data_IF_966056810549
#
_entry.id   IF_966056810549
#
_cell.length_a   1.000
_cell.length_b   1.000
_cell.length_c   1.000
_cell.angle_alpha   90.00
_cell.angle_beta   90.00
_cell.angle_gamma   90.00
#
_symmetry.space_group_name_H-M   'P 1'
#
loop_
_entity.id
_entity.type
_entity.pdbx_description
1 polymer ?
#
# COMPACT_ATOMS: atom_id res chain seq x y z
N UNK A 1 -25.92 -19.47 0.20
CA UNK A 1 -24.72 -19.71 -0.68
C UNK A 1 -23.40 -20.05 0.53
N UNK A 2 -22.26 -21.38 -0.18
CA UNK A 2 -21.55 -22.06 0.74
C UNK A 2 -20.29 -20.89 0.28
N UNK A 3 -19.34 -20.66 1.38
CA UNK A 3 -18.09 -20.37 0.75
C UNK A 3 -17.06 -20.95 -0.31
N UNK A 4 -17.34 -22.20 -0.91
CA UNK A 4 -16.71 -22.77 -2.14
C UNK A 4 -18.06 -22.32 -3.11
N UNK A 5 -18.61 -21.81 -3.02
CA UNK A 5 -19.31 -20.92 -4.35
C UNK A 5 -19.44 -19.22 -5.05
N UNK A 6 -18.32 -18.98 -3.80
CA UNK A 6 -17.97 -17.49 -3.54
C UNK A 6 -16.48 -17.31 -4.14
N UNK A 7 -16.00 -16.53 -5.04
CA UNK A 7 -14.30 -16.67 -5.37
C UNK A 7 -13.77 -16.18 -4.84
N UNK A 8 -13.86 -15.85 -3.43
CA UNK A 8 -12.83 -14.66 -2.32
C UNK A 8 -11.77 -15.17 -2.45
N UNK A 9 -11.58 -16.24 -2.36
CA UNK A 9 -9.98 -16.52 -2.45
C UNK A 9 -9.57 -15.50 -3.75
N UNK A 10 -9.92 -15.61 -5.06
CA UNK A 10 -9.84 -15.39 -6.24
C UNK A 10 -9.57 -13.69 -5.78
N UNK A 11 -10.61 -13.23 -5.16
CA UNK A 11 -10.37 -11.76 -4.94
C UNK A 11 -9.81 -10.80 -4.06
N UNK A 12 -9.15 -12.23 -3.46
CA UNK A 12 -7.75 -11.89 -2.18
C UNK A 12 -6.13 -12.28 -3.07
N UNK A 13 -6.59 -13.16 -3.82
CA UNK A 13 -5.08 -13.21 -4.60
C UNK A 13 -4.74 -11.94 -5.24
N UNK A 14 -5.86 -11.65 -6.37
CA UNK A 14 -6.15 -10.50 -7.49
C UNK A 14 -5.72 -9.08 -6.43
N UNK A 15 -6.53 -9.16 -5.36
CA UNK A 15 -6.18 -7.93 -4.62
C UNK A 15 -4.35 -7.82 -4.20
N UNK A 16 -4.25 -9.07 -3.60
CA UNK A 16 -2.59 -8.87 -3.19
C UNK A 16 -1.69 -8.93 -4.25
N UNK A 17 -2.33 -9.27 -5.26
CA UNK A 17 -1.04 -9.48 -6.82
C UNK A 17 -0.86 -7.81 -6.75
N UNK A 18 -1.87 -7.43 -7.23
CA UNK A 18 -2.17 -6.09 -7.61
C UNK A 18 -1.84 -4.92 -6.64
N UNK A 19 -1.92 -4.90 -5.72
CA UNK A 19 -1.64 -4.06 -4.38
C UNK A 19 0.08 -3.99 -4.05
N UNK A 20 0.67 -5.48 -3.89
CA UNK A 20 1.69 -6.03 -3.94
C UNK A 20 2.50 -5.10 -4.61
N UNK A 21 2.22 -5.25 -5.82
CA UNK A 21 3.17 -4.57 -7.45
C UNK A 21 3.35 -3.45 -7.21
N UNK A 22 2.28 -2.79 -6.92
CA UNK A 22 1.79 -0.97 -6.49
C UNK A 22 3.07 -0.67 -5.43
N UNK A 23 2.22 -1.31 -4.59
CA UNK A 23 3.69 -0.98 -3.32
C UNK A 23 5.07 -1.13 -3.20
N UNK A 24 4.94 -2.02 -4.47
CA UNK A 24 7.01 -2.53 -4.34
C UNK A 24 7.30 -1.33 -5.80
N UNK A 25 6.39 -0.92 -6.82
CA UNK A 25 6.67 -0.10 -7.36
C UNK A 25 6.84 1.54 -6.90
N UNK A 26 5.82 1.53 -5.90
CA UNK A 26 6.36 3.18 -5.50
C UNK A 26 7.58 3.24 -4.35
N UNK A 27 7.96 1.90 -3.50
CA UNK A 27 8.94 1.65 -3.07
C UNK A 27 10.22 2.21 -3.98
N UNK A 28 10.17 1.03 -5.22
CA UNK A 28 11.15 1.14 -6.02
C UNK A 28 11.93 2.55 -6.76
N UNK A 29 10.31 3.45 -6.93
CA UNK A 29 10.75 4.57 -7.42
C UNK A 29 11.48 5.46 -6.27
N UNK A 30 11.08 5.31 -5.14
CA UNK A 30 11.56 5.80 -3.77
C UNK A 30 13.35 5.76 -3.71
N UNK A 31 13.42 4.75 -4.12
CA UNK A 31 15.05 3.60 -3.75
C UNK A 31 15.58 4.26 -4.84
N UNK A 32 14.94 4.08 -6.46
CA UNK A 32 15.66 4.44 -7.60
C UNK A 32 15.97 5.14 -8.11
N UNK A 33 14.55 6.02 -8.38
CA UNK A 33 14.23 7.70 -8.56
C UNK A 33 14.27 8.19 -8.00
N UNK A 34 13.86 8.35 -6.78
CA UNK A 34 13.77 10.08 -5.99
C UNK A 34 15.23 9.91 -5.52
N UNK A 35 15.61 8.17 -5.09
CA UNK A 35 16.81 8.13 -3.66
C UNK A 35 16.35 8.15 -2.73
N UNK A 36 16.92 7.48 -1.32
CA UNK A 36 16.69 7.67 -0.28
C UNK A 36 17.07 8.82 0.16
N UNK A 37 17.93 9.69 -0.18
CA UNK A 37 18.11 10.74 -0.05
C UNK A 37 16.83 11.71 -0.44
N UNK A 38 16.35 11.83 -1.51
CA UNK A 38 15.62 12.60 -2.15
C UNK A 38 14.48 12.34 -1.91
N UNK A 39 14.15 11.04 -1.28
CA UNK A 39 12.72 10.93 -0.44
C UNK A 39 12.76 11.40 0.77
N UNK A 40 13.75 11.33 1.19
CA UNK A 40 13.76 12.44 2.87
C UNK A 40 13.36 13.66 2.59
N UNK A 41 14.42 14.54 1.49
CA UNK A 41 13.81 15.70 1.36
C UNK A 41 12.81 16.10 0.94
N UNK A 42 11.97 15.18 0.14
CA UNK A 42 10.28 15.28 -0.42
C UNK A 42 9.34 15.52 1.36
N UNK A 43 10.13 14.04 2.27
CA UNK A 43 9.03 14.42 3.48
C UNK A 43 9.23 15.63 4.17
N UNK A 44 11.16 16.21 4.29
CA UNK A 44 10.87 17.63 4.49
C UNK A 44 10.14 18.48 4.06
N UNK A 45 9.92 18.71 2.69
CA UNK A 45 9.18 19.80 2.07
C UNK A 45 8.08 19.86 2.16
N UNK A 46 7.32 18.37 2.93
CA UNK A 46 5.69 18.50 2.94
C UNK A 46 5.47 18.74 4.65
N UNK A 47 6.75 18.96 5.33
CA UNK A 47 6.91 19.03 7.16
C UNK A 47 6.83 18.13 7.72
N UNK A 48 7.18 16.98 7.42
CA UNK A 48 7.39 15.42 7.77
C UNK A 48 8.92 15.27 8.55
N UNK A 49 9.63 14.45 9.07
CA UNK A 49 10.99 14.53 9.59
C UNK A 49 11.15 13.25 8.27
N UNK A 50 12.62 13.39 8.16
CA UNK A 50 12.64 12.76 6.78
C UNK A 50 13.31 11.38 6.45
N UNK A 51 13.46 10.53 8.13
CA UNK A 51 13.28 9.39 8.30
C UNK A 51 11.96 9.05 8.48
N UNK A 52 10.92 9.88 8.55
CA UNK A 52 9.77 8.78 8.05
C UNK A 52 9.67 8.16 6.56
N UNK A 53 10.17 9.18 5.32
CA UNK A 53 10.59 9.09 3.55
C UNK A 53 11.31 7.58 4.01
N UNK A 54 12.57 7.32 4.89
CA UNK A 54 12.88 5.69 4.52
C UNK A 54 12.22 5.00 5.23
N UNK A 55 11.53 5.14 6.57
CA UNK A 55 10.24 3.95 7.07
C UNK A 55 9.64 4.07 5.80
N UNK A 56 8.75 4.91 5.09
CA UNK A 56 8.01 4.17 4.29
C UNK A 56 8.16 3.78 2.90
N UNK A 57 9.64 3.99 2.47
CA UNK A 57 10.10 3.19 1.56
C UNK A 57 10.70 2.05 1.96
N UNK A 58 10.76 1.39 3.37
CA UNK A 58 10.93 0.10 3.83
C UNK A 58 9.67 -0.65 3.47
N UNK A 59 9.25 0.34 3.92
CA UNK A 59 6.92 -0.16 4.21
C UNK A 59 6.60 -0.50 3.12
N UNK A 60 6.95 -0.08 1.90
CA UNK A 60 5.98 -0.29 0.44
C UNK A 60 6.71 -1.03 -0.04
N UNK A 61 8.04 -1.51 0.29
CA UNK A 61 8.80 -2.64 -0.38
C UNK A 61 8.90 -4.04 0.12
N UNK A 62 8.84 -3.77 1.79
CA UNK A 62 8.23 -5.09 2.63
C UNK A 62 7.52 -5.63 2.53
N UNK A 63 6.32 -4.50 2.65
CA UNK A 63 5.07 -4.67 2.61
C UNK A 63 4.49 -5.26 1.42
N UNK A 64 5.04 -4.86 0.16
CA UNK A 64 4.86 -5.19 -1.37
C UNK A 64 4.99 -6.67 -1.61
N UNK A 65 6.14 -7.02 -1.17
CA UNK A 65 6.98 -8.68 -1.27
C UNK A 65 6.35 -9.50 -0.62
N UNK A 66 6.16 -9.37 0.78
CA UNK A 66 4.75 -9.86 1.49
C UNK A 66 3.50 -9.94 1.51
N UNK A 67 3.14 -9.23 0.90
CA UNK A 67 1.43 -9.48 -0.12
C UNK A 67 1.78 -10.08 -1.32
N UNK A 68 2.45 -9.96 -2.31
CA UNK A 68 3.12 -10.78 -3.28
C UNK A 68 3.23 -12.30 -2.75
N UNK A 69 4.24 -12.36 -1.95
CA UNK A 69 4.00 -13.87 -0.96
C UNK A 69 2.96 -14.42 -0.23
N UNK A 70 1.70 -13.70 0.09
CA UNK A 70 1.00 -13.72 1.06
C UNK A 70 0.73 -13.65 2.42
N UNK A 71 2.04 -13.18 2.84
CA UNK A 71 2.55 -13.37 4.08
C UNK A 71 2.13 -12.49 5.42
N UNK A 72 1.34 -12.55 5.92
CA UNK A 72 0.87 -11.54 7.47
C UNK A 72 -0.13 -10.87 6.52
N UNK A 73 -1.03 -11.26 5.16
CA UNK A 73 -1.62 -10.52 4.62
C UNK A 73 -2.72 -9.47 5.36
N UNK A 74 -3.08 -9.92 6.33
CA UNK A 74 -4.25 -8.99 7.63
C UNK A 74 -3.54 -8.00 7.74
N UNK A 75 -2.03 -8.32 8.62
CA UNK A 75 -1.41 -7.30 9.06
C UNK A 75 -1.00 -6.42 8.09
N UNK A 76 -0.28 -6.61 7.14
CA UNK A 76 0.33 -6.13 6.18
C UNK A 76 -0.66 -5.36 5.74
N UNK A 77 -1.48 -5.74 5.27
CA UNK A 77 -2.84 -4.95 4.61
C UNK A 77 -2.93 -3.71 5.87
N UNK A 78 -2.97 -3.98 6.91
CA UNK A 78 -3.36 -2.87 8.13
C UNK A 78 -2.14 -1.80 8.20
N UNK A 79 -1.11 -2.47 8.16
CA UNK A 79 -0.25 -1.33 7.95
C UNK A 79 -0.24 -0.26 6.76
N UNK A 80 -0.10 -0.75 5.90
CA UNK A 80 -0.05 -0.31 4.20
C UNK A 80 -1.23 0.67 3.92
N UNK A 81 -2.46 0.21 4.51
CA UNK A 81 -3.36 1.32 4.41
C UNK A 81 -2.97 2.85 5.87
N UNK A 82 -2.53 2.43 6.74
CA UNK A 82 -1.83 3.58 7.50
C UNK A 82 -1.04 4.04 6.83
N UNK A 83 0.07 3.57 5.80
CA UNK A 83 1.24 4.27 4.82
C UNK A 83 0.12 5.20 4.02
N UNK A 84 -0.80 4.44 3.12
CA UNK A 84 -1.43 5.31 2.82
C UNK A 84 -2.55 6.45 2.95
N UNK A 85 -2.95 5.97 4.20
CA UNK A 85 -3.86 7.50 4.95
C UNK A 85 -2.33 8.80 5.43
N UNK A 86 -1.54 8.44 5.54
CA UNK A 86 -0.51 9.28 5.61
C UNK A 86 -0.09 9.68 4.45
N UNK A 87 0.05 9.27 3.09
CA UNK A 87 0.04 9.70 2.07
C UNK A 87 -0.69 11.02 1.78
N UNK A 88 -2.42 10.47 1.78
CA UNK A 88 -3.44 10.99 1.48
C UNK A 88 -3.38 12.34 3.05
N UNK A 89 -2.97 12.30 3.66
CA UNK A 89 -3.09 13.72 4.97
C UNK A 89 -2.24 14.31 4.28
N UNK A 90 -0.94 14.11 4.44
CA UNK A 90 -0.05 14.77 4.22
C UNK A 90 0.86 15.15 2.87
N UNK A 91 0.45 14.44 1.59
CA UNK A 91 1.01 14.80 0.18
C UNK A 91 -0.11 14.62 -0.33
N UNK A 92 -1.61 14.64 -0.68
CA UNK A 92 -2.50 14.94 -1.38
C UNK A 92 -3.68 15.60 -1.09
N UNK A 93 -3.87 15.94 0.24
CA UNK A 93 -4.97 16.55 1.08
C UNK A 93 -5.35 17.82 0.47
N UNK A 94 -4.12 18.60 0.22
CA UNK A 94 -4.09 19.90 -0.21
C UNK A 94 -4.82 20.37 -1.66
N UNK A 95 -4.40 19.12 -2.52
CA UNK A 95 -4.50 19.02 -4.05
C UNK A 95 -5.71 18.72 -4.65
N UNK A 96 -6.73 18.84 -3.93
CA UNK A 96 -8.55 18.34 -4.18
C UNK A 96 -8.65 16.78 -4.36
N UNK A 97 -10.09 16.49 -5.05
CA UNK A 97 -10.37 15.21 -4.80
C UNK A 97 -9.61 14.16 -5.92
N UNK A 98 -9.63 14.86 -7.31
CA UNK A 98 -9.28 14.05 -8.30
C UNK A 98 -7.69 13.72 -8.72
N UNK A 99 -7.80 12.72 -9.02
CA UNK A 99 -6.12 12.12 -8.88
C UNK A 99 -5.67 12.56 -10.39
N UNK A 100 -6.38 13.24 -11.06
CA UNK A 100 -5.77 14.29 -12.13
C UNK A 100 -4.84 15.35 -12.12
N UNK A 101 -5.26 15.97 -10.71
CA UNK A 101 -5.26 17.29 -10.28
C UNK A 101 -3.29 17.43 -10.43
N UNK A 102 -2.92 18.73 -10.23
CA UNK A 102 -1.73 18.80 -10.45
C UNK A 102 -0.94 18.16 -8.54
N UNK A 103 0.21 17.53 -8.31
CA UNK A 103 0.56 17.04 -7.58
C UNK A 103 -0.37 15.06 -7.14
N UNK A 104 -1.32 15.16 -7.88
CA UNK A 104 -2.36 14.01 -7.69
C UNK A 104 -3.48 14.39 -6.27
N UNK A 105 -4.90 14.19 -6.41
CA UNK A 105 -5.91 14.58 -5.54
C UNK A 105 -6.19 13.11 -4.72
N UNK A 106 -6.33 13.35 -3.79
CA UNK A 106 -6.45 12.28 -2.48
C UNK A 106 -7.70 10.96 -2.69
N UNK A 107 -8.72 11.25 -3.53
CA UNK A 107 -9.62 10.42 -3.69
C UNK A 107 -8.83 8.82 -4.00
N UNK A 108 -7.69 8.45 -4.79
CA UNK A 108 -6.98 7.89 -5.01
C UNK A 108 -6.29 6.64 -4.01
N UNK A 109 -5.27 7.81 -3.13
CA UNK A 109 -5.12 7.18 -1.62
C UNK A 109 -5.76 6.59 -0.83
N UNK A 110 -7.22 7.40 -0.77
CA UNK A 110 -7.96 7.25 0.19
C UNK A 110 -8.27 5.33 -0.13
N UNK A 111 -9.20 5.67 -1.58
CA UNK A 111 -9.63 4.07 -2.37
C UNK A 111 -8.74 2.98 -2.27
N UNK A 112 -7.29 3.04 -2.16
CA UNK A 112 -6.47 2.10 -1.77
C UNK A 112 -6.48 1.83 -0.48
N UNK A 113 -6.31 2.72 0.12
CA UNK A 113 -6.24 2.45 2.02
C UNK A 113 -7.79 1.62 2.06
N UNK A 114 -8.72 2.04 1.55
CA UNK A 114 -9.84 1.17 1.50
C UNK A 114 -9.79 -0.55 1.09
N UNK A 115 -9.09 -0.62 -0.18
CA UNK A 115 -9.01 -1.44 -0.48
C UNK A 115 -7.93 -2.39 0.38
N UNK A 116 -7.52 -1.92 1.19
CA UNK A 116 -6.23 -2.34 2.22
C UNK A 116 -6.74 -2.85 3.33
N UNK A 117 -8.01 -2.19 3.66
CA UNK A 117 -8.58 -2.46 4.63
C UNK A 117 -9.62 -3.83 4.52
N UNK A 118 -10.11 -4.19 3.18
CA UNK A 118 -10.83 -4.73 2.39
C UNK A 118 -10.03 -6.10 2.76
N UNK A 119 -9.36 -6.05 2.02
CA UNK A 119 -7.85 -7.14 1.98
C UNK A 119 -7.86 -7.88 3.39
N UNK A 120 -7.45 -6.68 4.10
CA UNK A 120 -7.44 -7.04 5.79
C UNK A 120 -8.22 -8.30 6.13
N UNK A 121 -9.37 -7.95 5.93
CA UNK A 121 -10.81 -8.97 6.10
C UNK A 121 -11.31 -10.38 5.25
N UNK A 122 -10.63 -10.17 4.10
CA UNK A 122 -10.44 -11.24 3.19
C UNK A 122 -9.61 -12.10 3.77
N UNK A 123 -8.01 -11.59 4.20
CA UNK A 123 -6.98 -12.37 4.35
C UNK A 123 -6.16 -13.21 3.48
N UNK A 124 -5.61 -13.95 4.09
CA UNK A 124 -4.40 -14.50 2.95
C UNK A 124 -4.54 -15.54 1.27
N UNK A 125 -5.50 -15.62 1.46
CA UNK A 125 -6.53 -16.84 0.55
C UNK A 125 -5.95 -18.14 0.60
N UNK A 126 -6.28 -18.95 -0.11
CA UNK A 126 -5.87 -20.03 -0.43
C UNK A 126 -4.64 -20.33 -1.76
N UNK A 127 -4.40 -19.49 -2.05
CA UNK A 127 -2.68 -19.05 -2.65
C UNK A 127 -1.93 -18.09 -2.55
N UNK A 128 -1.92 -18.29 -0.74
CA UNK A 128 -0.93 -17.68 -0.58
C UNK A 128 0.36 -18.83 0.26
N UNK A 129 1.93 -18.56 0.12
CA UNK A 129 2.69 -19.17 0.12
C UNK A 129 3.15 -19.57 1.28
N UNK A 130 2.53 -19.12 2.61
CA UNK A 130 1.68 -19.58 4.06
C UNK A 130 0.58 -20.28 3.92
N UNK A 131 0.82 -21.36 4.73
CA UNK A 131 -0.55 -22.02 5.25
C UNK A 131 -1.11 -21.46 6.17
N UNK A 132 -2.56 -21.26 5.93
CA UNK A 132 -3.32 -20.71 7.58
C UNK A 132 -3.03 -21.52 8.13
N UNK A 133 -2.57 -20.63 9.19
CA UNK A 133 -2.59 -21.26 11.05
C UNK A 133 -4.16 -21.51 11.46
#
# INVERSE_FOLDING_TARGET
MTDKERNADLAALILRLVTGAWFLTHGLIKLFIFTPAGTAGYFQSIGLPGALGYLTMLAEIAGGLALLAGIATRWVSLVMAAVLLGATIFGHAGNGFTFSNPGGGWEYTVLWAVVMVALSLLGDGRWSLVKRA
#
